data_IF_780830196692
#
_entry.id   IF_780830196692
#
_cell.length_a   1.000
_cell.length_b   1.000
_cell.length_c   1.000
_cell.angle_alpha   90.00
_cell.angle_beta   90.00
_cell.angle_gamma   90.00
#
_symmetry.space_group_name_H-M   'P 1'
#
loop_
_entity.id
_entity.type
_entity.pdbx_description
1 polymer ?
#
# COMPACT_ATOMS: atom_id res chain seq x y z
N UNK A 1 25.33 -1.32 -8.21
CA UNK A 1 24.47 -2.00 -9.23
C UNK A 1 23.44 -1.36 -10.08
N UNK A 2 23.55 -1.24 -11.45
CA UNK A 2 22.35 -0.64 -12.18
C UNK A 2 21.33 -1.38 -12.37
N UNK A 3 21.51 -2.84 -12.68
CA UNK A 3 20.79 -3.63 -13.54
C UNK A 3 18.84 -3.86 -12.84
N UNK A 4 19.00 -3.61 -11.43
CA UNK A 4 17.66 -4.02 -10.50
C UNK A 4 16.96 -2.60 -10.35
N UNK A 5 18.01 -1.19 -11.10
CA UNK A 5 16.76 0.16 -10.58
C UNK A 5 16.23 0.12 -12.36
N UNK A 6 16.74 -0.15 -13.36
CA UNK A 6 16.63 -0.18 -14.43
C UNK A 6 14.81 -0.71 -14.57
N UNK A 7 15.30 -2.13 -14.46
CA UNK A 7 14.03 -3.01 -14.36
C UNK A 7 12.84 -2.88 -13.66
N UNK A 8 12.91 -2.22 -11.81
CA UNK A 8 11.91 -1.06 -11.05
C UNK A 8 11.33 0.10 -11.67
N UNK A 9 12.31 0.64 -12.32
CA UNK A 9 12.20 1.98 -12.90
C UNK A 9 11.45 2.17 -14.13
N UNK A 10 11.58 1.17 -15.14
CA UNK A 10 11.31 0.69 -16.56
C UNK A 10 10.31 1.43 -17.03
N UNK A 11 9.04 1.05 -16.10
CA UNK A 11 7.66 1.35 -16.86
C UNK A 11 7.44 2.84 -16.59
N UNK A 12 7.97 3.48 -15.08
CA UNK A 12 7.75 4.63 -14.92
C UNK A 12 8.20 5.75 -15.75
N UNK A 13 9.52 5.45 -16.02
CA UNK A 13 10.04 6.06 -16.84
C UNK A 13 10.10 5.75 -18.76
N UNK A 14 9.87 5.31 -18.93
CA UNK A 14 9.10 5.14 -20.73
C UNK A 14 7.61 5.40 -20.70
N UNK A 15 6.95 5.82 -19.77
CA UNK A 15 5.09 5.98 -19.96
C UNK A 15 5.31 7.58 -19.51
N UNK A 16 6.30 8.38 -18.92
CA UNK A 16 6.27 9.73 -18.56
C UNK A 16 5.21 9.53 -17.37
N UNK A 17 4.94 8.75 -16.36
CA UNK A 17 3.91 8.65 -15.82
C UNK A 17 4.39 9.34 -14.26
N UNK A 18 4.18 10.42 -14.16
CA UNK A 18 4.42 11.38 -13.09
C UNK A 18 2.80 11.36 -12.27
N UNK A 19 3.23 12.48 -11.14
CA UNK A 19 2.09 12.76 -10.47
C UNK A 19 1.74 14.24 -10.15
N UNK A 20 0.74 14.74 -9.88
CA UNK A 20 0.49 16.00 -9.87
C UNK A 20 0.27 16.29 -8.01
N UNK A 21 0.86 17.36 -7.36
CA UNK A 21 0.64 17.36 -5.80
C UNK A 21 -0.64 18.70 -5.37
N UNK A 22 -1.02 17.82 -4.58
CA UNK A 22 -2.41 18.39 -4.10
C UNK A 22 -1.99 19.53 -3.20
N UNK A 23 -1.03 19.91 -2.85
CA UNK A 23 -0.81 21.19 -2.27
C UNK A 23 -0.55 22.25 -3.01
N UNK A 24 0.43 21.83 -3.98
CA UNK A 24 1.12 22.92 -4.52
C UNK A 24 0.73 23.10 -6.50
N UNK A 25 0.00 21.79 -6.45
CA UNK A 25 -0.60 21.96 -7.84
C UNK A 25 0.66 21.88 -8.90
N UNK A 26 2.20 21.61 -8.81
CA UNK A 26 2.77 21.42 -9.79
C UNK A 26 3.22 19.69 -10.16
N UNK A 27 3.12 19.41 -11.51
CA UNK A 27 3.48 18.24 -11.56
C UNK A 27 4.93 17.57 -11.26
N UNK A 28 4.74 16.84 -10.91
CA UNK A 28 6.32 16.17 -10.28
C UNK A 28 6.48 14.93 -11.09
N UNK A 29 7.86 15.03 -11.80
CA UNK A 29 7.89 13.39 -12.40
C UNK A 29 9.72 13.43 -12.00
N UNK A 30 9.99 11.97 -11.55
CA UNK A 30 9.12 10.83 -11.20
C UNK A 30 7.95 11.01 -10.46
N UNK A 31 7.34 9.88 -10.26
CA UNK A 31 6.46 9.95 -8.87
C UNK A 31 7.10 9.49 -7.44
N UNK A 32 6.54 10.70 -6.54
CA UNK A 32 7.27 10.33 -5.38
C UNK A 32 5.99 10.27 -4.26
N UNK A 33 6.47 10.03 -3.08
CA UNK A 33 5.71 10.36 -1.86
C UNK A 33 5.80 11.95 -1.41
N UNK A 34 7.11 12.40 -1.37
CA UNK A 34 7.17 13.58 -1.05
C UNK A 34 7.66 14.98 -2.29
N UNK A 35 7.12 15.67 -2.10
CA UNK A 35 6.70 16.95 -3.32
C UNK A 35 8.21 17.41 -2.81
N UNK A 36 8.95 17.77 -4.36
CA UNK A 36 9.89 18.98 -3.96
C UNK A 36 10.15 19.94 -4.30
N UNK A 37 8.90 20.19 -4.17
CA UNK A 37 8.44 21.75 -4.51
C UNK A 37 7.73 22.77 -2.51
N UNK A 38 7.46 21.52 -1.93
CA UNK A 38 6.70 22.15 -1.05
C UNK A 38 6.74 21.06 0.45
N UNK A 39 7.59 20.27 0.29
CA UNK A 39 7.71 19.32 0.93
C UNK A 39 6.87 18.01 1.93
N UNK A 40 5.94 18.53 1.71
CA UNK A 40 4.54 17.80 1.94
C UNK A 40 4.38 16.61 1.17
N UNK A 41 3.35 15.92 1.79
CA UNK A 41 3.19 14.15 1.40
C UNK A 41 2.38 14.95 -0.08
N UNK A 42 2.61 13.90 -0.72
CA UNK A 42 2.07 14.03 -2.32
C UNK A 42 0.44 14.13 -2.30
N UNK A 43 0.11 13.20 -2.16
CA UNK A 43 -1.32 12.53 -1.76
C UNK A 43 -1.71 12.41 -0.22
N UNK A 44 -2.63 12.65 0.21
CA UNK A 44 -3.05 12.35 1.83
C UNK A 44 -2.45 11.10 2.11
N UNK A 45 -2.52 10.53 3.03
CA UNK A 45 -2.06 9.30 3.84
C UNK A 45 -3.41 8.33 3.38
N UNK A 46 -3.61 7.64 2.40
CA UNK A 46 -4.44 6.86 2.05
C UNK A 46 -4.13 5.70 2.72
N UNK A 47 -5.24 6.11 3.65
CA UNK A 47 -5.59 4.61 4.55
C UNK A 47 -5.25 3.33 3.62
N UNK A 48 -4.46 2.42 4.40
CA UNK A 48 -4.31 1.37 3.57
C UNK A 48 -5.65 0.57 3.57
N UNK A 49 -6.76 0.78 3.64
CA UNK A 49 -7.75 -0.20 3.92
C UNK A 49 -7.78 -1.87 3.62
N UNK A 50 -7.51 -2.44 4.35
CA UNK A 50 -6.60 -3.58 4.98
C UNK A 50 -7.52 -4.47 3.67
N UNK A 51 -7.18 -4.97 3.08
CA UNK A 51 -7.35 -5.69 1.74
C UNK A 51 -6.90 -7.18 2.60
N UNK A 52 -7.61 -7.75 3.29
CA UNK A 52 -7.05 -9.05 3.67
C UNK A 52 -6.41 -9.83 2.49
N UNK A 53 -4.68 -10.28 3.21
CA UNK A 53 -3.87 -11.41 2.06
C UNK A 53 -4.63 -12.46 1.25
N UNK A 54 -4.98 -11.82 0.09
CA UNK A 54 -5.66 -12.83 -0.86
C UNK A 54 -5.26 -14.12 -0.85
N UNK A 55 -3.90 -14.19 -0.42
CA UNK A 55 -3.17 -15.38 -0.55
C UNK A 55 -2.16 -15.16 0.76
N UNK A 56 -3.01 -15.38 2.22
CA UNK A 56 -2.16 -16.21 2.98
C UNK A 56 -2.61 -17.45 2.91
N UNK A 57 -1.32 -18.65 2.87
CA UNK A 57 -1.58 -20.19 2.68
C UNK A 57 -2.30 -20.45 4.06
N UNK A 58 -1.71 -19.92 5.22
CA UNK A 58 -1.92 -19.88 6.62
C UNK A 58 -3.34 -19.64 7.24
N UNK A 59 -3.96 -18.88 6.76
CA UNK A 59 -5.05 -17.97 6.72
C UNK A 59 -6.15 -18.94 6.31
N UNK A 60 -6.15 -20.21 5.17
CA UNK A 60 -6.90 -21.24 4.89
C UNK A 60 -6.98 -22.70 5.59
N UNK A 61 -5.53 -23.15 5.88
CA UNK A 61 -5.15 -24.39 6.32
C UNK A 61 -5.71 -24.13 8.09
N UNK A 62 -5.25 -23.13 8.61
CA UNK A 62 -6.01 -23.41 10.50
C UNK A 62 -6.63 -22.69 10.82
N UNK A 63 -7.82 -22.49 9.81
CA UNK A 63 -9.00 -21.78 10.37
C UNK A 63 -9.64 -23.46 10.52
N UNK A 64 -9.25 -23.84 11.94
CA UNK A 64 -9.58 -24.61 13.25
C UNK A 64 -11.21 -23.87 13.50
N UNK A 65 -12.31 -24.34 13.36
CA UNK A 65 -13.17 -23.84 14.26
C UNK A 65 -13.21 -24.27 15.36
N UNK A 66 -12.80 -23.45 16.28
CA UNK A 66 -13.10 -23.61 18.45
C UNK A 66 -14.43 -23.66 18.30
N UNK A 67 -15.08 -24.56 18.07
CA UNK A 67 -16.47 -24.89 18.38
C UNK A 67 -16.01 -26.08 19.88
N UNK A 68 -16.04 -25.21 21.15
CA UNK A 68 -15.42 -25.70 22.55
C UNK A 68 -16.63 -24.21 23.25
N UNK A 69 -17.26 -24.09 24.36
CA UNK A 69 -18.43 -24.60 24.70
C UNK A 69 -19.13 -23.37 25.66
N UNK A 70 -20.46 -23.37 25.27
CA UNK A 70 -21.47 -22.55 26.13
C UNK A 70 -21.26 -23.36 27.87
N UNK A 71 -20.99 -22.74 28.81
CA UNK A 71 -21.50 -23.13 30.05
C UNK A 71 -21.88 -21.41 30.37
N UNK A 72 -23.26 -21.01 30.28
CA UNK A 72 -23.36 -19.93 31.28
C UNK A 72 -23.88 -20.67 32.87
N UNK A 73 -23.29 -19.21 33.72
CA UNK A 73 -23.46 -19.73 34.71
C UNK A 73 -23.71 -18.68 36.01
N UNK A 74 -24.97 -18.13 35.73
CA UNK A 74 -25.83 -17.45 36.62
C UNK A 74 -24.64 -17.66 38.58
N UNK A 75 -24.48 -16.56 38.99
CA UNK A 75 -24.24 -15.90 40.26
C UNK A 75 -24.06 -14.63 40.45
#
# INVERSE_FOLDING_TARGET
MAIPNMWRTKKQRYSLHGDVCDHCTQAVFPPRQVCPHCHKPMHGAREERAAAPAFDFGAIVNAVPVMQQAMVGDD
#
